data_IF_583900826006
#
_entry.id   IF_583900826006
#
_cell.length_a   1.000
_cell.length_b   1.000
_cell.length_c   1.000
_cell.angle_alpha   90.00
_cell.angle_beta   90.00
_cell.angle_gamma   90.00
#
_symmetry.space_group_name_H-M   'P 1'
#
loop_
_entity.id
_entity.type
_entity.pdbx_description
1 polymer ?
#
# COMPACT_ATOMS: atom_id res chain seq x y z
N UNK A 1 103.68 27.17 48.85
CA UNK A 1 102.81 27.40 47.35
C UNK A 1 102.04 25.31 47.52
N UNK A 2 101.13 25.51 47.16
CA UNK A 2 99.75 26.31 46.76
C UNK A 2 98.29 26.10 47.43
N UNK A 3 97.62 27.03 47.71
CA UNK A 3 96.36 26.93 48.34
C UNK A 3 94.80 26.52 47.06
N UNK A 4 94.48 25.47 47.32
CA UNK A 4 93.01 25.90 47.15
C UNK A 4 91.70 24.36 48.03
N UNK A 5 91.23 25.42 48.75
CA UNK A 5 89.89 25.55 48.80
C UNK A 5 88.83 24.90 49.31
N UNK A 6 88.57 24.13 50.70
CA UNK A 6 87.10 23.97 51.05
C UNK A 6 86.21 24.91 50.61
N UNK A 7 84.74 24.34 49.99
CA UNK A 7 83.56 24.50 49.27
C UNK A 7 82.94 23.56 50.05
N UNK A 8 82.54 23.04 51.07
CA UNK A 8 80.92 22.72 50.97
C UNK A 8 80.12 23.66 51.43
N UNK A 9 79.13 24.07 49.98
CA UNK A 9 78.34 25.48 50.06
C UNK A 9 77.06 24.28 49.53
N UNK A 10 75.85 23.35 50.66
CA UNK A 10 75.04 24.77 51.11
C UNK A 10 73.56 24.73 49.72
N UNK A 11 72.90 23.70 50.23
CA UNK A 11 71.66 23.69 50.34
C UNK A 11 70.74 24.84 50.03
N UNK A 12 70.32 25.85 49.03
CA UNK A 12 69.38 26.69 49.11
C UNK A 12 68.80 26.61 48.69
N UNK A 13 67.30 26.25 48.86
CA UNK A 13 66.26 26.68 47.94
C UNK A 13 66.39 28.28 47.95
N UNK A 14 66.94 28.44 46.80
CA UNK A 14 66.10 29.87 46.02
C UNK A 14 64.88 29.66 45.48
N UNK A 15 63.87 30.73 46.05
CA UNK A 15 62.83 30.87 45.90
C UNK A 15 62.00 31.37 44.74
N UNK A 16 62.11 30.47 44.29
CA UNK A 16 61.37 30.71 42.59
C UNK A 16 60.08 31.51 42.94
N UNK A 17 59.42 32.89 42.67
CA UNK A 17 58.07 33.58 42.61
C UNK A 17 57.28 32.18 42.10
N UNK A 18 56.33 32.01 42.76
CA UNK A 18 55.22 31.17 42.07
C UNK A 18 54.15 31.89 41.10
N UNK A 19 54.68 32.91 40.64
CA UNK A 19 54.05 33.53 40.00
C UNK A 19 54.73 33.45 38.49
N UNK A 20 55.70 33.57 38.58
CA UNK A 20 56.49 33.12 37.58
C UNK A 20 56.68 32.26 36.45
N UNK A 21 56.49 30.53 37.38
CA UNK A 21 56.28 30.19 37.21
C UNK A 21 54.56 29.12 36.71
N UNK A 22 54.44 29.68 37.33
CA UNK A 22 52.14 30.22 37.32
C UNK A 22 52.46 30.51 35.34
N UNK A 23 52.83 31.89 35.08
CA UNK A 23 52.58 32.21 33.70
C UNK A 23 53.56 31.32 33.11
N UNK A 24 54.08 30.53 32.79
CA UNK A 24 54.97 30.21 32.04
C UNK A 24 54.59 28.83 31.95
N UNK A 25 53.69 28.24 32.79
CA UNK A 25 52.81 26.96 33.06
C UNK A 25 51.75 27.08 32.00
N UNK A 26 50.73 28.83 32.17
CA UNK A 26 49.93 28.91 31.71
C UNK A 26 49.71 29.24 29.87
N UNK A 27 51.14 29.57 29.61
CA UNK A 27 52.38 29.86 27.98
C UNK A 27 51.85 28.15 27.55
N UNK A 28 52.29 27.09 27.90
CA UNK A 28 52.80 26.29 27.75
C UNK A 28 51.48 25.48 27.39
N UNK A 29 50.78 25.51 28.20
CA UNK A 29 48.99 24.81 28.24
C UNK A 29 48.68 25.59 27.04
N UNK A 30 48.69 26.93 27.03
CA UNK A 30 47.80 27.38 25.66
C UNK A 30 48.57 27.41 24.49
N UNK A 31 49.83 26.99 24.60
CA UNK A 31 50.49 26.63 23.40
C UNK A 31 49.96 24.91 23.10
N UNK A 32 50.24 24.62 23.92
CA UNK A 32 49.57 22.76 23.89
C UNK A 32 47.99 23.23 23.45
N UNK A 33 47.43 23.71 24.36
CA UNK A 33 46.09 24.00 23.59
C UNK A 33 45.79 24.00 21.75
N UNK A 34 46.41 25.52 21.72
CA UNK A 34 46.40 26.12 20.84
C UNK A 34 46.81 24.77 19.41
N UNK A 35 48.18 23.98 19.69
CA UNK A 35 48.43 22.82 18.71
C UNK A 35 47.49 21.89 18.91
N UNK A 36 46.46 21.14 19.92
CA UNK A 36 45.99 20.56 20.45
C UNK A 36 44.52 20.89 19.15
N UNK A 37 43.89 21.96 19.08
CA UNK A 37 42.79 22.59 18.41
C UNK A 37 43.31 22.82 16.73
N UNK A 38 44.30 22.95 16.78
CA UNK A 38 44.98 22.69 14.95
C UNK A 38 45.21 21.39 14.59
N UNK A 39 45.44 21.06 15.56
CA UNK A 39 45.80 19.08 15.13
C UNK A 39 44.00 18.58 14.89
N UNK A 40 43.64 18.98 15.82
CA UNK A 40 41.83 18.62 15.65
C UNK A 40 41.02 18.98 14.60
N UNK A 41 41.44 20.20 13.98
CA UNK A 41 40.84 21.00 12.94
C UNK A 41 41.42 20.25 11.48
N UNK A 42 42.66 20.01 11.94
CA UNK A 42 43.29 19.49 10.37
C UNK A 42 43.39 17.99 10.83
N UNK A 43 42.62 17.02 11.77
CA UNK A 43 42.16 15.83 11.76
C UNK A 43 41.10 15.51 10.99
N UNK A 44 40.05 16.42 11.45
CA UNK A 44 38.49 16.39 10.97
C UNK A 44 38.86 16.78 9.54
N UNK A 45 39.30 18.08 8.91
CA UNK A 45 39.66 18.01 7.68
C UNK A 45 39.89 17.07 6.65
N UNK A 46 40.76 16.33 7.36
CA UNK A 46 41.47 15.25 6.62
C UNK A 46 40.30 13.85 6.75
N UNK A 47 39.16 13.62 7.94
CA UNK A 47 38.29 12.84 8.16
C UNK A 47 37.24 13.15 7.17
N UNK A 48 37.09 14.42 6.82
CA UNK A 48 35.83 14.80 6.24
C UNK A 48 36.70 14.40 4.48
N UNK A 49 37.78 14.62 4.22
CA UNK A 49 38.24 14.38 2.95
C UNK A 49 38.08 13.00 2.55
N UNK A 50 38.72 11.84 3.58
CA UNK A 50 38.55 10.34 3.38
C UNK A 50 37.04 9.97 3.85
N UNK A 51 36.46 10.90 4.64
CA UNK A 51 35.40 10.03 4.72
C UNK A 51 34.07 10.81 3.11
N UNK A 52 34.29 11.48 2.32
CA UNK A 52 33.24 11.25 1.13
C UNK A 52 34.03 10.19 -0.25
N UNK A 53 34.81 9.40 0.44
CA UNK A 53 35.86 8.65 -0.74
C UNK A 53 35.12 7.74 0.33
N UNK A 54 34.76 7.23 1.29
CA UNK A 54 34.44 6.31 1.57
C UNK A 54 32.63 6.34 1.64
N UNK A 55 32.12 7.26 1.42
CA UNK A 55 31.09 7.30 1.19
C UNK A 55 30.52 7.03 -0.14
N UNK A 56 31.23 7.48 -1.26
CA UNK A 56 31.15 7.11 -2.77
C UNK A 56 31.80 5.72 -2.86
N UNK A 57 32.44 5.19 -2.13
CA UNK A 57 32.78 3.90 -2.33
C UNK A 57 31.27 3.25 -1.59
N UNK A 58 31.07 3.24 -0.62
CA UNK A 58 29.80 3.09 -0.21
C UNK A 58 28.43 2.94 -0.90
N UNK A 59 28.43 4.10 -1.91
CA UNK A 59 27.68 4.26 -2.47
C UNK A 59 27.59 3.45 -3.81
N UNK A 60 29.02 3.61 -4.40
CA UNK A 60 29.09 2.46 -5.71
C UNK A 60 28.80 1.11 -4.95
N UNK A 61 29.38 0.56 -4.27
CA UNK A 61 29.10 -0.78 -3.31
C UNK A 61 27.64 -1.08 -3.27
N UNK A 62 26.94 0.16 -2.63
CA UNK A 62 25.48 0.22 -2.85
C UNK A 62 24.38 0.14 -4.02
N UNK A 63 25.19 0.69 -5.25
CA UNK A 63 24.60 0.93 -6.34
C UNK A 63 24.76 -0.90 -7.21
N UNK A 64 26.35 -1.09 -7.26
CA UNK A 64 26.36 -2.70 -7.38
C UNK A 64 25.55 -3.46 -6.78
N UNK A 65 25.01 -3.64 -5.56
CA UNK A 65 24.75 -4.38 -4.66
C UNK A 65 22.74 -4.61 -5.24
N UNK A 66 22.47 -3.09 -5.40
CA UNK A 66 21.19 -3.21 -5.74
C UNK A 66 21.04 -3.28 -7.42
N UNK A 67 22.03 -3.25 -8.49
CA UNK A 67 22.43 -4.19 -9.76
C UNK A 67 22.35 -5.13 -9.87
N UNK A 68 23.29 -6.04 -9.08
CA UNK A 68 23.04 -7.28 -8.65
C UNK A 68 21.86 -7.75 -7.95
N UNK A 69 21.34 -7.18 -6.92
CA UNK A 69 20.14 -7.45 -6.47
C UNK A 69 19.04 -7.44 -7.50
N UNK A 70 18.73 -6.51 -8.55
CA UNK A 70 17.77 -6.47 -9.58
C UNK A 70 17.92 -6.85 -10.82
N UNK A 71 19.36 -8.15 -10.95
CA UNK A 71 19.24 -8.78 -11.61
C UNK A 71 19.06 -10.08 -11.01
N UNK A 72 19.76 -10.50 -9.77
CA UNK A 72 19.00 -11.71 -9.14
C UNK A 72 17.34 -11.98 -8.89
N UNK A 73 16.58 -10.58 -8.18
CA UNK A 73 15.53 -10.40 -8.13
C UNK A 73 14.69 -10.35 -9.20
N UNK A 74 14.92 -9.84 -10.46
CA UNK A 74 14.30 -10.24 -11.78
C UNK A 74 14.11 -11.65 -12.16
N UNK A 75 15.36 -12.33 -11.92
CA UNK A 75 14.74 -13.69 -12.59
C UNK A 75 14.63 -14.76 -11.40
N UNK A 76 14.68 -14.18 -9.89
CA UNK A 76 13.74 -15.41 -8.83
C UNK A 76 12.24 -14.51 -8.40
N UNK A 77 12.39 -13.10 -8.95
CA UNK A 77 10.90 -12.49 -8.35
C UNK A 77 9.83 -12.77 -9.54
N UNK A 78 10.37 -13.43 -10.79
CA UNK A 78 9.21 -13.85 -11.56
C UNK A 78 9.05 -14.99 -11.16
N UNK A 79 9.66 -16.24 -10.98
CA UNK A 79 9.44 -17.17 -10.45
C UNK A 79 8.20 -17.12 -8.69
N UNK A 80 8.93 -16.40 -8.24
CA UNK A 80 8.21 -16.14 -6.56
C UNK A 80 7.00 -15.46 -7.19
N UNK A 81 6.89 -14.58 -8.28
CA UNK A 81 5.42 -14.01 -8.50
C UNK A 81 4.90 -15.01 -8.70
N UNK A 82 4.99 -15.94 -9.94
CA UNK A 82 3.98 -17.16 -10.59
C UNK A 82 3.83 -18.28 -9.29
N UNK A 83 4.70 -17.85 -8.31
CA UNK A 83 4.08 -18.90 -7.48
C UNK A 83 3.14 -18.55 -6.54
N UNK A 84 3.33 -17.54 -6.30
CA UNK A 84 2.35 -16.29 -5.27
C UNK A 84 1.26 -16.25 -6.20
N UNK A 85 1.03 -15.61 -7.26
CA UNK A 85 -0.10 -15.95 -8.23
C UNK A 85 -0.73 -17.10 -8.32
N UNK A 86 -0.15 -17.93 -8.44
CA UNK A 86 -0.66 -19.79 -8.30
C UNK A 86 -1.34 -19.66 -7.31
N UNK A 87 -0.72 -19.22 -5.75
CA UNK A 87 -1.13 -19.44 -4.42
C UNK A 87 -2.56 -18.94 -4.12
N UNK A 88 -2.17 -17.65 -4.57
CA UNK A 88 -3.74 -16.45 -4.69
C UNK A 88 -4.67 -16.54 -5.56
N UNK A 89 -4.04 -16.78 -7.16
CA UNK A 89 -5.53 -17.86 -7.35
C UNK A 89 -6.06 -18.94 -6.86
N UNK A 90 -5.10 -20.11 -6.25
CA UNK A 90 -6.04 -20.87 -5.61
C UNK A 90 -6.53 -20.51 -4.14
N UNK A 91 -6.35 -19.54 -3.51
CA UNK A 91 -6.69 -18.98 -2.24
C UNK A 91 -8.50 -18.51 -2.10
N UNK A 92 -8.06 -17.50 -4.06
CA UNK A 92 -9.18 -17.06 -4.23
C UNK A 92 -10.18 -18.03 -4.49
N UNK A 93 -10.09 -18.68 -5.30
CA UNK A 93 -11.19 -20.04 -5.55
C UNK A 93 -12.05 -20.68 -4.61
N UNK A 94 -10.66 -21.28 -3.51
CA UNK A 94 -11.25 -21.67 -2.08
C UNK A 94 -12.27 -20.79 -1.58
N UNK A 95 -12.03 -19.58 -1.16
CA UNK A 95 -12.61 -18.48 -1.03
C UNK A 95 -13.96 -17.89 -1.29
N UNK A 96 -13.83 -18.24 -2.61
CA UNK A 96 -15.45 -18.02 -3.54
C UNK A 96 -16.51 -19.44 -2.86
N UNK A 97 -15.60 -20.14 -2.81
CA UNK A 97 -16.44 -21.34 -2.52
C UNK A 97 -16.83 -21.77 -1.14
N UNK A 98 -16.34 -20.94 -0.08
CA UNK A 98 -16.72 -20.84 1.03
C UNK A 98 -17.50 -19.92 1.41
N UNK A 99 -17.04 -18.44 0.35
CA UNK A 99 -18.40 -17.20 0.09
C UNK A 99 -19.27 -17.90 -0.05
N UNK A 100 -19.50 -18.52 -1.20
CA UNK A 100 -20.51 -18.87 -1.29
C UNK A 100 -21.97 -19.97 -1.01
N UNK A 101 -20.54 -20.46 -0.14
CA UNK A 101 -21.88 -20.96 1.52
C UNK A 101 -22.09 -20.31 2.61
N UNK A 102 -21.44 -19.23 2.92
CA UNK A 102 -21.41 -18.61 3.74
C UNK A 102 -22.86 -17.39 3.37
N UNK A 103 -23.00 -16.88 2.07
CA UNK A 103 -24.01 -16.52 1.50
C UNK A 103 -25.62 -17.62 1.71
N UNK A 104 -25.21 -18.64 1.55
CA UNK A 104 -26.65 -19.67 1.52
C UNK A 104 -26.79 -19.55 2.79
N UNK A 105 -25.89 -19.69 4.01
CA UNK A 105 -26.35 -20.09 5.15
C UNK A 105 -26.77 -18.48 5.52
N UNK A 106 -26.25 -17.28 5.10
CA UNK A 106 -26.84 -15.94 5.45
C UNK A 106 -28.38 -16.09 4.99
N UNK A 107 -28.53 -16.27 3.50
CA UNK A 107 -29.69 -17.03 3.20
C UNK A 107 -30.80 -17.16 4.18
N UNK A 108 -30.38 -18.63 4.55
CA UNK A 108 -31.07 -19.61 5.34
C UNK A 108 -31.19 -18.86 6.96
N UNK A 109 -30.54 -17.71 7.34
CA UNK A 109 -31.07 -17.36 8.44
C UNK A 109 -31.57 -15.87 7.96
N UNK A 110 -31.55 -15.14 7.29
CA UNK A 110 -32.55 -13.93 7.19
C UNK A 110 -33.49 -14.98 6.82
N UNK A 111 -33.84 -15.67 5.87
CA UNK A 111 -35.47 -16.24 5.84
C UNK A 111 -35.51 -17.26 7.17
N UNK A 112 -35.08 -17.58 8.12
CA UNK A 112 -36.00 -18.04 9.00
C UNK A 112 -36.01 -16.76 10.10
N UNK A 113 -34.67 -15.69 9.77
CA UNK A 113 -35.67 -14.34 10.64
C UNK A 113 -36.72 -13.84 10.09
N UNK A 114 -36.83 -13.76 8.79
CA UNK A 114 -38.37 -13.37 8.14
C UNK A 114 -39.31 -13.69 8.77
N UNK A 115 -39.46 -15.72 8.33
CA UNK A 115 -40.35 -16.29 9.04
C UNK A 115 -40.67 -16.10 10.20
N UNK A 116 -39.71 -16.03 11.06
CA UNK A 116 -40.08 -15.72 12.78
C UNK A 116 -41.16 -14.11 12.86
N UNK A 117 -40.92 -13.30 11.90
CA UNK A 117 -41.25 -11.95 11.81
C UNK A 117 -42.89 -12.24 11.27
N UNK A 118 -43.42 -13.25 10.69
CA UNK A 118 -44.46 -13.57 10.35
C UNK A 118 -44.32 -12.92 8.55
N UNK A 119 -43.24 -12.84 7.89
CA UNK A 119 -43.42 -12.40 6.29
C UNK A 119 -43.20 -13.64 5.38
N UNK A 120 -43.95 -14.24 4.76
CA UNK A 120 -44.27 -15.01 3.79
C UNK A 120 -42.83 -15.05 2.58
N UNK A 121 -42.68 -16.28 2.69
CA UNK A 121 -41.06 -16.74 1.44
C UNK A 121 -42.17 -16.85 -0.01
N UNK A 122 -41.09 -16.85 -0.41
CA UNK A 122 -41.16 -16.46 -2.62
C UNK A 122 -41.70 -17.97 -2.37
N UNK A 123 -41.02 -19.37 -1.82
CA UNK A 123 -41.76 -20.39 -1.87
C UNK A 123 -43.71 -20.48 -1.84
N UNK A 124 -43.97 -19.98 -0.79
CA UNK A 124 -45.22 -20.18 0.12
C UNK A 124 -45.93 -19.32 -1.02
N UNK A 125 -45.69 -17.82 -1.70
CA UNK A 125 -46.37 -17.31 -2.33
C UNK A 125 -46.58 -17.72 -4.01
N UNK A 126 -45.62 -18.93 -4.49
CA UNK A 126 -45.73 -19.32 -5.22
C UNK A 126 -46.90 -20.63 -5.14
N UNK A 127 -46.31 -21.37 -4.27
CA UNK A 127 -47.43 -22.57 -3.65
C UNK A 127 -49.19 -22.12 -3.79
N UNK A 128 -48.90 -20.86 -3.20
CA UNK A 128 -50.35 -20.10 -2.87
C UNK A 128 -50.86 -19.41 -4.79
N UNK A 129 -49.99 -19.29 -5.23
CA UNK A 129 -50.25 -18.81 -6.78
C UNK A 129 -51.20 -20.06 -7.45
N UNK A 130 -50.14 -21.15 -7.49
CA UNK A 130 -50.23 -22.49 -7.84
C UNK A 130 -52.06 -22.84 -7.70
N UNK A 131 -52.19 -22.63 -5.93
CA UNK A 131 -53.31 -23.22 -5.41
C UNK A 131 -55.03 -22.44 -6.17
N UNK A 132 -54.24 -20.70 -6.63
CA UNK A 132 -55.34 -20.35 -6.38
C UNK A 132 -55.65 -20.52 -8.15
N UNK A 133 -54.48 -20.57 -9.47
CA UNK A 133 -54.38 -21.51 -10.40
C UNK A 133 -55.46 -22.72 -10.56
N UNK A 134 -54.90 -23.60 -9.52
CA UNK A 134 -56.11 -24.76 -9.71
C UNK A 134 -57.44 -24.15 -9.10
N UNK A 135 -57.55 -23.64 -8.66
CA UNK A 135 -59.41 -23.12 -7.63
C UNK A 135 -59.74 -22.22 -9.13
N UNK A 136 -58.82 -21.71 -9.88
CA UNK A 136 -59.76 -21.00 -11.18
C UNK A 136 -59.73 -21.66 -12.21
N UNK A 137 -59.56 -22.74 -12.13
CA UNK A 137 -59.29 -23.48 -13.45
C UNK A 137 -60.79 -24.30 -12.99
N UNK A 138 -60.97 -25.07 -11.38
CA UNK A 138 -61.71 -25.62 -11.33
C UNK A 138 -63.45 -24.93 -11.40
N UNK A 139 -63.41 -24.07 -10.88
CA UNK A 139 -64.41 -22.96 -10.68
C UNK A 139 -64.56 -22.39 -12.22
N UNK A 140 -63.57 -22.17 -13.48
CA UNK A 140 -63.80 -22.42 -14.88
C UNK A 140 -64.47 -23.36 -14.90
N UNK A 141 -64.34 -24.45 -14.80
CA UNK A 141 -65.03 -25.61 -15.36
C UNK A 141 -66.15 -26.10 -14.65
N UNK A 142 -66.76 -25.57 -13.48
CA UNK A 142 -67.66 -25.31 -12.19
C UNK A 142 -68.63 -24.29 -13.24
N UNK A 143 -68.66 -23.71 -14.05
CA UNK A 143 -69.48 -22.56 -14.64
C UNK A 143 -69.06 -21.50 -14.22
N UNK A 144 -68.16 -21.19 -13.97
CA UNK A 144 -67.56 -19.30 -13.57
C UNK A 144 -67.22 -18.83 -15.32
N UNK A 145 -68.41 -18.27 -15.68
CA UNK A 145 -68.56 -17.45 -16.97
C UNK A 145 -67.20 -16.34 -16.51
N UNK A 146 -66.49 -16.15 -17.55
CA UNK A 146 -64.70 -15.38 -17.14
C UNK A 146 -65.74 -13.97 -17.19
N UNK A 147 -65.61 -13.34 -16.28
CA UNK A 147 -65.04 -11.77 -15.85
C UNK A 147 -64.11 -11.69 -16.98
N UNK A 148 -64.43 -10.58 -17.94
CA UNK A 148 -63.53 -10.41 -18.70
C UNK A 148 -62.11 -10.02 -18.66
N UNK A 149 -61.03 -10.52 -19.43
CA UNK A 149 -59.78 -10.08 -19.64
C UNK A 149 -60.16 -8.59 -20.35
N UNK A 150 -59.31 -7.72 -19.43
CA UNK A 150 -59.29 -6.11 -20.37
C UNK A 150 -58.80 -6.33 -21.72
N UNK A 151 -59.49 -6.01 -22.36
CA UNK A 151 -59.80 -6.34 -23.77
C UNK A 151 -58.94 -5.21 -23.97
N UNK A 152 -57.60 -5.41 -24.63
CA UNK A 152 -57.24 -3.62 -25.24
C UNK A 152 -57.66 -4.10 -26.04
N UNK A 153 -58.65 -2.40 -26.15
CA UNK A 153 -59.49 -1.65 -27.50
C UNK A 153 -58.61 -1.79 -28.55
N UNK A 154 -59.75 -2.59 -29.10
CA UNK A 154 -58.66 -2.41 -30.95
C UNK A 154 -59.16 -1.23 -31.32
N UNK A 155 -58.46 -0.44 -31.74
CA UNK A 155 -58.45 0.91 -32.03
C UNK A 155 -58.94 0.89 -33.22
N UNK A 156 -59.84 1.13 -34.31
CA UNK A 156 -60.42 1.01 -35.69
C UNK A 156 -61.13 2.41 -35.49
N UNK A 157 -60.59 3.50 -35.83
CA UNK A 157 -60.55 4.80 -36.81
C UNK A 157 -59.68 5.09 -36.68
N UNK A 158 -59.09 6.22 -37.94
CA UNK A 158 -59.74 6.11 -39.29
C UNK A 158 -58.39 6.46 -40.23
N UNK A 159 -58.71 6.23 -41.22
CA UNK A 159 -57.65 7.08 -42.34
C UNK A 159 -57.42 8.67 -42.47
N UNK A 160 -56.72 8.98 -42.54
CA UNK A 160 -56.22 10.36 -43.11
C UNK A 160 -54.89 11.10 -43.00
N UNK A 161 -54.42 11.28 -43.64
CA UNK A 161 -52.56 11.64 -44.03
C UNK A 161 -51.99 13.08 -43.40
N UNK A 162 -50.46 12.99 -42.66
CA UNK A 162 -50.13 14.18 -43.66
C UNK A 162 -48.71 14.10 -42.88
N UNK A 163 -47.59 14.58 -43.86
CA UNK A 163 -46.46 14.51 -44.13
C UNK A 163 -45.02 14.50 -43.07
N UNK A 164 -44.32 13.66 -42.41
CA UNK A 164 -43.03 14.67 -42.91
C UNK A 164 -42.18 13.87 -42.74
N UNK A 165 -40.88 13.39 -43.52
CA UNK A 165 -39.74 12.21 -43.20
C UNK A 165 -38.35 13.68 -43.26
N UNK A 166 -37.37 13.19 -43.30
CA UNK A 166 -36.38 12.39 -42.59
C UNK A 166 -35.66 12.63 -41.76
N UNK A 167 -34.44 11.70 -41.11
CA UNK A 167 -33.04 12.34 -40.80
C UNK A 167 -32.50 10.47 -40.38
N UNK A 168 -31.59 10.00 -41.05
CA UNK A 168 -30.72 9.71 -41.35
C UNK A 168 -29.68 8.77 -40.30
N UNK A 169 -29.70 7.66 -40.30
CA UNK A 169 -29.12 6.32 -39.80
C UNK A 169 -27.25 6.80 -40.37
N UNK A 170 -26.67 7.39 -39.13
CA UNK A 170 -25.45 7.88 -39.59
C UNK A 170 -24.61 6.55 -38.98
N UNK A 171 -23.34 6.37 -39.30
CA UNK A 171 -22.58 4.63 -39.48
C UNK A 171 -21.78 4.46 -38.16
N UNK A 172 -21.37 3.18 -38.05
CA UNK A 172 -20.22 2.77 -37.26
C UNK A 172 -18.75 3.43 -37.80
N UNK A 173 -18.24 3.89 -36.74
CA UNK A 173 -16.94 3.82 -37.43
C UNK A 173 -15.48 2.59 -36.79
N UNK A 174 -14.93 2.11 -38.14
CA UNK A 174 -14.13 0.75 -38.23
C UNK A 174 -12.90 1.87 -37.99
N UNK A 175 -12.35 0.57 -37.40
CA UNK A 175 -10.92 1.01 -36.37
C UNK A 175 -9.83 1.49 -37.60
N UNK A 176 -8.97 1.73 -36.88
CA UNK A 176 -7.14 2.23 -37.31
C UNK A 176 -6.31 2.08 -38.74
N UNK A 177 -5.57 2.74 -39.16
CA UNK A 177 -4.14 2.47 -38.20
C UNK A 177 -3.40 4.10 -38.28
N UNK A 178 -2.19 3.72 -37.22
CA UNK A 178 -0.89 4.40 -37.00
C UNK A 178 -0.44 5.38 -37.90
N UNK A 179 0.32 6.27 -37.81
CA UNK A 179 1.46 7.17 -37.78
C UNK A 179 2.15 7.59 -36.98
#
# INVERSE_FOLDING_TARGET
>A
MAKFKKTTAKKTTAKASPAADAEHLSKSLSESAQQIWLAGVGAFSRAQAEGTKLFEALVKEGMGLEQTMRKFAGGRAEVVRDVVESRVGQARERATDTWDKLEKVFEDRVQRALVKLGVPSREDLNDLSARVETLTAELRRQGGKPAAAPRKAAKKAAKAPVAKAPAKRARKPKAAPAA
#
